data_IF_174227592995
#
_entry.id   IF_174227592995
#
_cell.length_a   1.000
_cell.length_b   1.000
_cell.length_c   1.000
_cell.angle_alpha   90.00
_cell.angle_beta   90.00
_cell.angle_gamma   90.00
#
_symmetry.space_group_name_H-M   'P 1'
#
loop_
_entity.id
_entity.type
_entity.pdbx_description
1 polymer ?
#
# COMPACT_ATOMS: atom_id res chain seq x y z
N UNK A 1 66.31 -66.07 -22.64
CA UNK A 1 65.66 -67.45 -23.26
C UNK A 1 64.65 -66.62 -23.75
N UNK A 2 64.47 -67.33 -25.45
CA UNK A 2 63.44 -66.65 -26.60
C UNK A 2 62.79 -67.85 -26.19
N UNK A 3 61.43 -67.22 -25.08
CA UNK A 3 59.90 -68.79 -25.00
C UNK A 3 59.59 -68.29 -26.55
N UNK A 4 59.16 -69.18 -27.31
CA UNK A 4 58.73 -69.20 -28.49
C UNK A 4 57.43 -69.80 -27.89
N UNK A 5 56.65 -69.10 -28.20
CA UNK A 5 55.24 -69.63 -28.22
C UNK A 5 54.38 -70.70 -28.99
N UNK A 6 53.74 -71.49 -27.77
CA UNK A 6 53.65 -72.87 -28.85
C UNK A 6 52.23 -72.33 -29.53
N UNK A 7 51.88 -73.17 -30.53
CA UNK A 7 50.62 -73.04 -31.36
C UNK A 7 49.07 -72.61 -30.20
N UNK A 8 49.23 -73.84 -29.53
CA UNK A 8 48.30 -74.22 -28.58
C UNK A 8 47.99 -72.68 -27.49
N UNK A 9 49.49 -71.99 -27.35
CA UNK A 9 49.10 -70.83 -26.48
C UNK A 9 48.66 -69.83 -27.22
N UNK A 10 49.26 -69.90 -28.32
CA UNK A 10 48.26 -68.56 -29.87
C UNK A 10 47.14 -68.67 -29.69
N UNK A 11 46.69 -69.77 -29.95
CA UNK A 11 44.92 -70.43 -30.00
C UNK A 11 44.16 -69.94 -28.94
N UNK A 12 44.71 -70.32 -27.36
CA UNK A 12 44.49 -69.72 -26.27
C UNK A 12 44.10 -68.46 -25.85
N UNK A 13 45.40 -67.64 -26.36
CA UNK A 13 45.28 -66.27 -26.41
C UNK A 13 44.42 -65.81 -27.71
N UNK A 14 44.24 -66.14 -28.61
CA UNK A 14 43.23 -65.82 -29.51
C UNK A 14 41.56 -65.99 -28.53
N UNK A 15 41.79 -66.83 -28.26
CA UNK A 15 40.23 -67.36 -27.47
C UNK A 15 40.02 -66.34 -26.45
N UNK A 16 40.90 -66.17 -25.57
CA UNK A 16 40.55 -65.67 -24.78
C UNK A 16 40.07 -63.72 -25.33
N UNK A 17 41.39 -63.70 -26.16
CA UNK A 17 40.82 -62.41 -26.71
C UNK A 17 39.09 -61.96 -27.29
N UNK A 18 38.55 -63.13 -27.75
CA UNK A 18 37.57 -63.38 -28.77
C UNK A 18 36.43 -63.28 -27.67
N UNK A 19 36.73 -63.60 -25.98
CA UNK A 19 35.96 -63.60 -25.01
C UNK A 19 35.71 -61.98 -24.19
N UNK A 20 37.24 -61.22 -24.25
CA UNK A 20 37.16 -59.77 -24.23
C UNK A 20 36.68 -59.16 -25.34
N UNK A 21 36.53 -59.34 -26.70
CA UNK A 21 35.82 -58.84 -27.38
C UNK A 21 34.32 -58.79 -27.46
N UNK A 22 34.03 -59.92 -26.94
CA UNK A 22 32.52 -60.00 -26.90
C UNK A 22 31.74 -59.72 -25.42
N UNK A 23 32.47 -59.71 -24.55
CA UNK A 23 32.31 -59.05 -23.43
C UNK A 23 32.37 -57.24 -23.17
N UNK A 24 33.51 -56.71 -24.19
CA UNK A 24 33.31 -55.36 -24.29
C UNK A 24 32.03 -54.92 -24.91
N UNK A 25 32.00 -55.61 -26.15
CA UNK A 25 30.65 -55.58 -27.01
C UNK A 25 28.84 -55.32 -26.09
N UNK A 26 29.25 -56.63 -25.47
CA UNK A 26 28.44 -56.61 -24.36
C UNK A 26 28.30 -55.08 -23.63
N UNK A 27 29.27 -54.75 -22.76
CA UNK A 27 29.71 -53.49 -22.37
C UNK A 27 29.03 -52.32 -23.33
N UNK A 28 29.23 -52.16 -24.08
CA UNK A 28 28.87 -50.85 -25.21
C UNK A 28 27.63 -50.79 -25.37
N UNK A 29 26.63 -52.08 -25.54
CA UNK A 29 25.56 -52.27 -26.18
C UNK A 29 24.65 -51.79 -24.68
N UNK A 30 25.15 -52.11 -23.69
CA UNK A 30 24.56 -51.93 -22.49
C UNK A 30 24.49 -50.09 -21.70
N UNK A 31 25.76 -49.84 -22.40
CA UNK A 31 25.89 -48.40 -21.90
C UNK A 31 25.20 -47.53 -23.10
N UNK A 32 25.05 -48.17 -23.99
CA UNK A 32 24.27 -47.38 -25.62
C UNK A 32 22.73 -47.17 -24.59
N UNK A 33 22.28 -48.41 -24.41
CA UNK A 33 20.65 -48.61 -23.63
C UNK A 33 20.76 -47.69 -22.67
N UNK A 34 21.83 -47.50 -21.84
CA UNK A 34 21.58 -46.73 -19.95
C UNK A 34 21.49 -45.25 -21.29
N UNK A 35 22.24 -44.79 -22.35
CA UNK A 35 22.62 -43.29 -22.49
C UNK A 35 20.89 -43.17 -23.49
N UNK A 36 20.47 -44.08 -23.70
CA UNK A 36 19.24 -43.73 -24.89
C UNK A 36 18.02 -43.64 -23.71
N UNK A 37 17.86 -44.59 -22.39
CA UNK A 37 17.52 -44.50 -21.23
C UNK A 37 16.87 -43.03 -20.82
N UNK A 38 18.38 -42.33 -20.57
CA UNK A 38 18.65 -41.06 -19.97
C UNK A 38 18.27 -39.77 -20.51
N UNK A 39 18.58 -40.00 -22.08
CA UNK A 39 18.10 -38.98 -23.19
C UNK A 39 16.68 -38.90 -22.99
N UNK A 40 16.22 -40.00 -22.94
CA UNK A 40 14.65 -40.07 -22.81
C UNK A 40 14.07 -39.27 -21.64
N UNK A 41 14.73 -39.33 -20.52
CA UNK A 41 14.58 -38.91 -19.01
C UNK A 41 14.54 -37.60 -19.05
N UNK A 42 15.54 -36.93 -20.08
CA UNK A 42 16.13 -35.40 -20.23
C UNK A 42 14.63 -35.04 -20.91
N UNK A 43 14.01 -36.02 -22.00
CA UNK A 43 13.17 -35.06 -23.08
C UNK A 43 11.83 -35.41 -21.83
N UNK A 44 11.69 -36.14 -21.77
CA UNK A 44 10.80 -35.80 -20.34
C UNK A 44 10.19 -35.06 -19.30
N UNK A 45 11.94 -34.66 -18.83
CA UNK A 45 11.93 -33.56 -17.67
C UNK A 45 11.47 -32.29 -18.74
N UNK A 46 12.33 -32.00 -19.59
CA UNK A 46 12.36 -30.78 -20.31
C UNK A 46 11.18 -30.58 -20.75
N UNK A 47 10.27 -31.37 -21.22
CA UNK A 47 8.41 -31.33 -21.23
C UNK A 47 8.05 -30.56 -19.82
N UNK A 48 8.55 -31.65 -18.77
CA UNK A 48 7.28 -31.30 -17.81
C UNK A 48 7.53 -29.59 -17.42
N UNK A 49 8.75 -29.16 -17.28
CA UNK A 49 9.72 -27.85 -17.78
C UNK A 49 8.80 -26.38 -18.57
N UNK A 50 8.52 -26.96 -20.01
CA UNK A 50 8.24 -26.40 -20.56
C UNK A 50 6.52 -25.97 -19.93
N UNK A 51 5.96 -27.29 -19.43
CA UNK A 51 4.47 -27.05 -19.11
C UNK A 51 4.18 -26.72 -17.62
N UNK A 52 4.91 -26.72 -17.01
CA UNK A 52 5.49 -25.65 -15.61
C UNK A 52 5.31 -23.98 -15.69
N UNK A 53 6.47 -24.14 -16.92
CA UNK A 53 6.34 -22.08 -17.37
C UNK A 53 5.30 -21.96 -17.93
N UNK A 54 4.71 -22.38 -18.89
CA UNK A 54 2.89 -22.13 -18.81
C UNK A 54 2.13 -22.08 -18.03
N UNK A 55 2.27 -23.09 -16.98
CA UNK A 55 1.00 -22.91 -15.91
C UNK A 55 1.54 -21.50 -15.11
N UNK A 56 2.78 -21.49 -14.87
CA UNK A 56 3.27 -20.20 -14.03
C UNK A 56 2.94 -18.84 -14.88
N UNK A 57 3.28 -18.92 -16.30
CA UNK A 57 2.85 -17.72 -17.32
C UNK A 57 1.04 -17.39 -17.03
N UNK A 58 0.38 -18.34 -17.08
CA UNK A 58 -0.86 -18.59 -16.98
C UNK A 58 -1.51 -17.74 -15.76
N UNK A 59 -1.04 -18.59 -14.40
CA UNK A 59 -1.17 -18.12 -13.18
C UNK A 59 -0.74 -16.64 -12.83
N UNK A 60 0.38 -16.21 -13.00
CA UNK A 60 0.97 -14.63 -12.82
C UNK A 60 -0.23 -13.93 -13.61
N UNK A 61 -0.39 -14.00 -15.04
CA UNK A 61 -1.66 -13.32 -15.39
C UNK A 61 -2.83 -13.05 -14.59
N UNK A 62 -3.52 -14.26 -14.50
CA UNK A 62 -4.59 -14.56 -13.86
C UNK A 62 -4.47 -13.91 -12.38
N UNK A 63 -3.34 -13.95 -11.86
CA UNK A 63 -3.04 -12.98 -10.28
C UNK A 63 -3.15 -11.78 -10.60
N UNK A 64 -2.44 -11.35 -11.63
CA UNK A 64 -2.04 -9.75 -12.25
C UNK A 64 -3.55 -9.04 -12.08
N UNK A 65 -4.08 -9.78 -13.17
CA UNK A 65 -5.76 -9.60 -13.37
C UNK A 65 -6.37 -9.90 -11.75
N UNK A 66 -6.38 -10.36 -11.04
CA UNK A 66 -7.30 -10.36 -9.80
C UNK A 66 -7.13 -9.25 -8.78
N UNK A 67 -5.65 -9.37 -9.21
CA UNK A 67 -4.60 -7.90 -8.30
C UNK A 67 -5.45 -6.66 -8.98
N UNK A 68 -5.56 -6.38 -9.95
CA UNK A 68 -6.00 -4.97 -10.76
C UNK A 68 -7.77 -4.55 -10.26
N UNK A 69 -8.52 -6.07 -10.63
CA UNK A 69 -9.74 -5.71 -10.26
C UNK A 69 -10.36 -5.88 -8.85
N UNK A 70 -9.09 -6.18 -7.69
CA UNK A 70 -9.21 -6.21 -6.28
C UNK A 70 -9.00 -4.49 -5.76
N UNK A 71 -7.91 -3.95 -6.55
CA UNK A 71 -7.58 -2.61 -6.75
C UNK A 71 -8.80 -1.79 -6.57
N UNK A 72 -9.42 -1.96 -8.16
CA UNK A 72 -10.70 -1.32 -8.65
C UNK A 72 -11.58 -0.86 -7.05
N UNK A 73 -11.92 -2.81 -6.80
CA UNK A 73 -13.09 -2.67 -5.99
C UNK A 73 -12.37 -1.82 -4.98
N UNK A 74 -11.16 -1.70 -4.14
CA UNK A 74 -10.95 -1.14 -2.83
C UNK A 74 -10.65 -0.14 -3.43
N UNK A 75 -10.17 1.13 -4.34
CA UNK A 75 -10.38 2.06 -4.68
C UNK A 75 -11.60 2.57 -4.58
N UNK A 76 -13.22 1.77 -5.59
CA UNK A 76 -14.44 2.18 -5.02
C UNK A 76 -15.01 2.38 -3.44
N UNK A 77 -14.35 1.36 -2.91
CA UNK A 77 -14.63 1.14 -1.22
C UNK A 77 -14.03 2.33 -0.75
N UNK A 78 -13.09 2.40 -0.96
CA UNK A 78 -12.12 3.69 -0.04
C UNK A 78 -12.84 5.00 -0.20
N UNK A 79 -13.76 4.77 -1.61
CA UNK A 79 -14.37 6.37 -1.65
C UNK A 79 -16.12 6.39 -1.02
N UNK A 80 -16.65 5.20 -1.27
CA UNK A 80 -17.86 4.77 -0.15
C UNK A 80 -17.49 5.09 1.40
N UNK A 81 -16.17 4.21 1.66
CA UNK A 81 -15.56 4.76 3.14
C UNK A 81 -15.76 5.49 3.29
N UNK A 82 -14.75 6.62 2.66
CA UNK A 82 -14.86 8.22 3.19
C UNK A 82 -16.05 8.85 3.03
N UNK A 83 -17.07 8.91 2.51
CA UNK A 83 -18.24 8.94 3.01
C UNK A 83 -19.01 8.72 4.02
N UNK A 84 -18.97 7.25 3.57
CA UNK A 84 -19.46 6.74 5.14
C UNK A 84 -18.67 7.52 6.54
N UNK A 85 -17.29 7.37 6.81
CA UNK A 85 -16.83 7.92 7.68
C UNK A 85 -16.94 9.28 8.01
N UNK A 86 -17.28 10.26 7.16
CA UNK A 86 -17.39 11.49 6.89
C UNK A 86 -18.85 11.72 7.87
N UNK A 87 -19.90 10.92 7.24
CA UNK A 87 -21.38 10.82 7.98
C UNK A 87 -21.59 10.62 9.36
N UNK A 88 -20.77 9.65 9.58
CA UNK A 88 -20.71 8.52 11.43
C UNK A 88 -19.94 10.02 12.04
N UNK A 89 -18.89 10.27 11.42
CA UNK A 89 -17.96 10.99 12.34
C UNK A 89 -18.39 12.59 12.85
N UNK A 90 -19.34 12.67 11.65
CA UNK A 90 -20.18 14.27 11.91
C UNK A 90 -20.89 14.47 13.52
N UNK A 91 -21.93 13.88 13.25
CA UNK A 91 -22.54 13.72 15.13
C UNK A 91 -22.18 13.97 16.38
N UNK A 92 -20.49 13.19 16.09
CA UNK A 92 -19.84 13.24 17.62
C UNK A 92 -18.96 14.39 17.33
N UNK A 93 -18.22 14.64 16.26
CA UNK A 93 -17.56 16.01 15.97
C UNK A 93 -18.22 17.32 16.33
N UNK A 94 -19.59 17.64 15.70
CA UNK A 94 -20.19 18.94 16.22
C UNK A 94 -20.24 18.40 17.80
N UNK A 95 -20.91 17.50 18.18
CA UNK A 95 -20.52 17.43 20.06
C UNK A 95 -19.46 17.98 20.64
N UNK A 96 -18.21 17.63 19.88
CA UNK A 96 -16.82 18.22 20.42
C UNK A 96 -16.86 19.72 20.12
N UNK A 97 -16.85 20.21 19.00
CA UNK A 97 -16.58 21.52 18.43
C UNK A 97 -17.61 22.38 19.03
N UNK A 98 -18.60 21.74 19.98
CA UNK A 98 -19.37 22.84 20.40
C UNK A 98 -18.82 22.48 22.27
N UNK A 99 -18.69 21.59 22.28
CA UNK A 99 -18.79 21.44 24.47
C UNK A 99 -17.57 21.96 24.49
N UNK A 100 -16.24 21.73 23.60
CA UNK A 100 -14.65 21.75 23.85
C UNK A 100 -14.53 23.00 23.17
N UNK A 101 -14.71 23.65 22.19
CA UNK A 101 -14.52 24.71 21.30
C UNK A 101 -15.39 25.62 21.56
N UNK A 102 -16.21 25.30 22.01
CA UNK A 102 -17.92 26.84 22.26
C UNK A 102 -18.53 27.34 20.94
N UNK A 103 -17.60 26.78 19.71
CA UNK A 103 -18.56 27.16 18.11
C UNK A 103 -19.92 26.96 18.85
N UNK A 104 -20.58 28.24 17.33
CA UNK A 104 -21.93 28.56 17.20
C UNK A 104 -22.68 27.60 16.50
N UNK A 105 -21.72 27.73 15.29
CA UNK A 105 -22.04 27.44 13.94
C UNK A 105 -21.22 26.20 13.43
N UNK A 106 -21.82 25.05 13.03
CA UNK A 106 -21.11 23.96 12.51
C UNK A 106 -21.53 23.47 10.80
N UNK A 107 -20.56 23.97 9.87
CA UNK A 107 -21.12 23.27 8.25
C UNK A 107 -20.97 22.35 7.82
N UNK A 108 -21.00 21.20 7.47
CA UNK A 108 -20.73 19.91 6.93
C UNK A 108 -20.22 20.19 5.47
N UNK A 109 -19.51 19.77 4.90
CA UNK A 109 -19.57 19.61 3.37
C UNK A 109 -19.15 21.12 2.76
N UNK A 110 -18.85 22.12 3.14
CA UNK A 110 -18.74 23.33 2.50
C UNK A 110 -18.11 23.29 1.38
N UNK A 111 -18.66 23.88 -0.01
CA UNK A 111 -17.75 24.35 -1.06
C UNK A 111 -18.12 25.48 -1.77
N UNK A 112 -16.84 25.94 -2.10
CA UNK A 112 -17.01 27.24 -2.68
C UNK A 112 -16.65 27.47 -4.23
N UNK A 113 -17.26 28.19 -4.71
CA UNK A 113 -16.36 27.93 -6.13
C UNK A 113 -15.96 30.25 -6.26
N UNK A 114 -14.61 30.27 -6.33
CA UNK A 114 -14.59 31.68 -6.76
C UNK A 114 -13.44 31.58 -7.60
N UNK A 115 -13.65 33.07 -8.52
CA UNK A 115 -12.37 33.02 -9.75
C UNK A 115 -12.08 31.65 -10.40
N UNK A 116 -13.19 30.97 -10.97
CA UNK A 116 -12.72 29.88 -11.74
C UNK A 116 -11.96 28.18 -11.05
N UNK A 117 -11.33 28.58 -9.80
CA UNK A 117 -11.23 27.90 -8.45
C UNK A 117 -12.15 27.18 -7.54
N UNK A 118 -12.42 26.39 -7.03
CA UNK A 118 -13.36 25.89 -6.27
C UNK A 118 -12.31 25.00 -5.21
N UNK A 119 -12.77 25.14 -4.02
CA UNK A 119 -12.54 24.36 -2.57
C UNK A 119 -13.46 24.01 -1.86
N UNK A 120 -13.37 22.94 -1.74
CA UNK A 120 -14.01 21.67 -0.56
C UNK A 120 -13.62 21.35 1.01
N UNK A 121 -14.33 21.97 1.65
CA UNK A 121 -14.08 21.66 3.32
C UNK A 121 -14.68 20.44 4.06
N UNK A 122 -14.70 19.48 4.65
CA UNK A 122 -15.23 18.67 5.18
C UNK A 122 -16.23 18.96 5.87
N UNK A 123 -15.52 19.89 7.25
CA UNK A 123 -16.37 20.96 8.25
C UNK A 123 -15.67 22.08 8.54
N UNK A 124 -16.64 23.35 7.98
CA UNK A 124 -16.55 24.26 8.53
C UNK A 124 -16.90 25.05 10.19
N UNK A 125 -16.68 25.22 10.95
CA UNK A 125 -17.35 25.55 12.48
C UNK A 125 -16.64 26.63 12.78
N UNK A 126 -17.48 27.57 13.52
CA UNK A 126 -17.09 28.81 13.91
C UNK A 126 -17.90 29.24 14.89
N UNK A 127 -17.24 30.55 15.40
CA UNK A 127 -18.07 31.10 16.67
C UNK A 127 -17.97 32.63 16.52
N UNK A 128 -19.21 33.91 16.80
CA UNK A 128 -18.87 34.77 16.66
C UNK A 128 -18.39 35.29 18.13
N UNK A 129 -18.62 37.05 18.12
CA UNK A 129 -18.33 37.66 19.69
C UNK A 129 -16.95 37.43 20.18
N UNK A 130 -17.09 37.39 21.56
CA UNK A 130 -16.03 37.00 22.29
C UNK A 130 -14.93 36.50 21.83
N UNK A 131 -15.52 34.44 21.99
CA UNK A 131 -14.64 33.52 21.06
C UNK A 131 -13.85 34.30 19.92
N UNK A 132 -14.46 34.49 18.55
CA UNK A 132 -14.48 35.18 17.52
C UNK A 132 -13.58 34.13 16.98
N UNK A 133 -13.77 32.80 16.40
CA UNK A 133 -12.54 32.09 16.21
C UNK A 133 -13.23 30.71 14.84
N UNK A 134 -12.75 30.43 14.14
CA UNK A 134 -13.02 29.47 13.09
C UNK A 134 -12.08 28.18 13.02
N UNK A 135 -12.81 27.12 13.14
CA UNK A 135 -11.92 25.59 12.57
C UNK A 135 -12.31 25.07 11.76
N UNK A 136 -11.12 25.08 10.86
CA UNK A 136 -11.14 24.01 9.31
C UNK A 136 -10.94 22.50 9.64
N UNK A 137 -11.64 21.74 9.53
CA UNK A 137 -11.64 20.41 9.76
C UNK A 137 -11.94 19.43 8.47
N UNK A 138 -10.39 18.44 8.41
CA UNK A 138 -10.56 17.54 7.42
C UNK A 138 -10.56 16.01 7.86
N UNK A 139 -11.16 15.36 7.55
CA UNK A 139 -11.58 14.00 7.63
C UNK A 139 -10.88 12.86 6.98
N UNK A 140 -10.11 12.26 7.27
CA UNK A 140 -9.50 10.96 6.13
C UNK A 140 -10.02 9.70 6.92
N UNK A 141 -9.88 8.59 5.81
CA UNK A 141 -9.79 7.25 6.10
C UNK A 141 -8.59 7.03 6.89
N UNK A 142 -7.11 7.06 6.05
CA UNK A 142 -6.25 6.63 6.43
C UNK A 142 -5.54 8.34 6.27
N UNK A 143 -5.13 8.38 7.13
CA UNK A 143 -4.09 9.51 7.05
C UNK A 143 -2.79 9.62 6.49
N UNK A 144 -2.35 11.08 5.74
CA UNK A 144 -0.93 10.59 4.98
C UNK A 144 -0.45 11.79 4.99
N UNK A 145 0.84 12.09 4.69
CA UNK A 145 1.76 13.62 4.89
C UNK A 145 0.88 14.28 3.87
N UNK A 146 0.20 14.09 2.16
CA UNK A 146 -0.02 14.98 1.96
C UNK A 146 -1.38 15.45 2.30
N UNK A 147 -1.74 14.60 3.36
CA UNK A 147 -3.56 15.59 4.24
C UNK A 147 -3.13 16.73 4.85
N UNK A 148 -1.67 16.73 5.80
CA UNK A 148 -1.32 18.03 6.82
C UNK A 148 -0.75 18.91 5.85
N UNK A 149 -0.45 18.97 4.50
CA UNK A 149 -0.37 19.75 3.34
C UNK A 149 -1.42 20.68 3.24
N UNK A 150 -2.12 19.57 2.74
CA UNK A 150 -3.30 20.33 2.07
C UNK A 150 -4.13 20.64 2.66
N UNK A 151 -4.26 20.48 4.45
CA UNK A 151 -4.70 21.55 5.18
C UNK A 151 -4.17 22.49 5.13
N UNK A 152 -2.91 22.48 5.66
CA UNK A 152 -1.81 24.00 5.60
C UNK A 152 -2.36 24.91 4.86
N UNK A 153 -2.18 24.33 3.76
CA UNK A 153 -2.68 24.99 2.34
C UNK A 153 -3.76 25.87 2.18
N UNK A 154 -4.77 25.03 2.88
CA UNK A 154 -6.15 25.57 3.58
C UNK A 154 -6.09 26.77 3.87
N UNK A 155 -5.44 26.55 5.35
CA UNK A 155 -5.50 26.85 6.07
C UNK A 155 -4.65 28.83 6.27
N UNK A 156 -3.65 28.96 5.06
CA UNK A 156 -3.27 29.58 4.36
C UNK A 156 -3.72 30.60 3.67
N UNK A 157 -5.00 30.23 3.01
CA UNK A 157 -5.39 31.21 1.97
C UNK A 157 -6.45 31.25 2.64
N UNK A 158 -7.08 31.03 3.45
CA UNK A 158 -8.61 30.66 3.99
C UNK A 158 -9.15 32.04 3.97
N UNK A 159 -8.39 33.52 4.18
CA UNK A 159 -9.18 34.33 4.28
C UNK A 159 -9.46 35.04 2.81
N UNK A 160 -8.97 34.53 2.21
CA UNK A 160 -9.30 34.52 0.28
C UNK A 160 -10.65 33.92 -0.15
N UNK A 161 -10.70 32.96 0.87
CA UNK A 161 -11.80 31.77 0.43
C UNK A 161 -13.23 32.46 0.99
N UNK A 162 -13.06 32.80 2.26
CA UNK A 162 -14.12 33.53 3.39
C UNK A 162 -14.00 34.63 4.10
N UNK A 163 -13.73 36.00 2.88
CA UNK A 163 -13.08 36.93 3.52
C UNK A 163 -14.03 37.52 4.70
N UNK A 164 -15.16 37.24 5.09
CA UNK A 164 -15.83 36.94 5.97
C UNK A 164 -15.61 36.33 7.67
N UNK A 165 -15.05 35.61 7.58
CA UNK A 165 -14.67 34.79 8.65
C UNK A 165 -12.64 35.63 8.92
N UNK A 166 -12.12 36.71 7.85
CA UNK A 166 -11.08 37.04 7.67
C UNK A 166 -10.69 37.62 9.49
N UNK A 167 -11.42 37.53 10.10
CA UNK A 167 -11.09 38.41 11.44
C UNK A 167 -11.33 37.34 12.24
N UNK A 168 -11.62 36.35 12.19
CA UNK A 168 -11.31 34.81 13.01
C UNK A 168 -10.05 34.52 13.45
N UNK A 169 -9.98 33.86 14.91
CA UNK A 169 -8.76 33.09 15.01
C UNK A 169 -9.17 32.06 14.30
N UNK A 170 -7.84 31.88 13.67
CA UNK A 170 -8.22 30.20 12.86
C UNK A 170 -7.36 29.25 13.16
N UNK A 171 -7.95 27.79 13.33
CA UNK A 171 -7.47 26.75 13.43
C UNK A 171 -7.81 25.56 12.49
N UNK A 172 -7.11 24.68 12.52
CA UNK A 172 -7.17 23.65 11.62
C UNK A 172 -7.10 22.33 12.64
N UNK A 173 -7.75 21.31 11.84
CA UNK A 173 -8.00 19.92 12.88
C UNK A 173 -8.00 18.74 11.89
N UNK A 174 -7.10 17.72 12.16
CA UNK A 174 -7.16 16.41 10.90
C UNK A 174 -7.75 15.52 11.60
N UNK A 175 -8.77 14.91 11.29
CA UNK A 175 -9.64 13.96 12.07
C UNK A 175 -9.12 12.70 11.06
N UNK A 176 -8.91 11.27 11.82
CA UNK A 176 -8.78 10.21 10.91
C UNK A 176 -9.19 8.84 11.49
N UNK A 177 -9.49 7.86 10.64
CA UNK A 177 -9.83 6.83 11.45
C UNK A 177 -8.55 6.00 11.37
N UNK A 178 -7.53 5.70 10.67
CA UNK A 178 -6.02 5.39 10.82
C UNK A 178 -5.36 6.61 10.41
N UNK A 179 -4.54 6.65 11.90
CA UNK A 179 -3.18 7.36 12.22
C UNK A 179 -2.05 6.94 12.22
N UNK A 180 -1.02 6.82 11.18
CA UNK A 180 0.19 6.12 11.11
C UNK A 180 0.93 6.57 12.69
N UNK A 181 1.78 6.11 13.73
CA UNK A 181 2.08 7.00 14.67
C UNK A 181 3.48 8.07 14.19
N UNK A 182 4.39 7.73 13.39
CA UNK A 182 4.88 8.75 12.69
C UNK A 182 4.54 10.17 12.08
N UNK A 183 3.24 9.92 11.57
CA UNK A 183 1.68 11.12 11.57
C UNK A 183 2.14 11.77 12.56
N UNK A 184 1.89 11.29 13.78
CA UNK A 184 1.35 11.61 14.90
C UNK A 184 1.68 13.20 15.58
N UNK A 185 2.95 12.96 15.74
CA UNK A 185 4.04 14.01 16.44
C UNK A 185 3.80 15.02 15.54
N UNK A 186 3.98 14.68 13.70
CA UNK A 186 4.45 15.89 12.85
C UNK A 186 3.04 16.64 12.53
N UNK A 187 2.03 16.16 13.02
CA UNK A 187 0.52 17.12 12.80
C UNK A 187 0.63 18.18 13.59
N UNK A 188 0.71 17.39 14.99
CA UNK A 188 0.95 18.47 16.62
C UNK A 188 2.48 19.29 16.27
N UNK A 189 3.04 19.38 15.68
CA UNK A 189 4.47 20.12 15.36
C UNK A 189 3.76 21.37 14.97
N UNK A 190 2.68 20.85 13.94
CA UNK A 190 2.67 21.53 12.81
C UNK A 190 1.67 22.85 13.82
N UNK A 191 0.67 22.38 14.61
CA UNK A 191 0.00 23.31 15.59
C UNK A 191 -1.57 23.09 15.43
N UNK A 192 -2.05 21.63 14.38
CA UNK A 192 -3.06 21.13 14.13
C UNK A 192 -3.16 20.59 15.23
N UNK A 193 -4.73 20.11 15.47
CA UNK A 193 -5.16 19.35 16.42
C UNK A 193 -5.48 18.20 15.65
N UNK A 194 -5.26 17.42 16.45
CA UNK A 194 -5.20 15.82 15.99
C UNK A 194 -6.55 15.22 16.75
N UNK A 195 -7.38 14.79 15.55
CA UNK A 195 -8.47 13.64 16.32
C UNK A 195 -8.76 12.48 15.46
N UNK A 196 -9.16 11.04 15.85
CA UNK A 196 -9.20 9.76 15.75
C UNK A 196 -10.88 9.50 15.85
N UNK A 197 -11.20 8.69 14.74
CA UNK A 197 -12.37 8.53 14.87
C UNK A 197 -12.10 6.43 15.08
N UNK A 198 -13.17 6.58 15.98
CA UNK A 198 -13.46 4.95 16.96
C UNK A 198 -14.63 4.86 16.88
N UNK A 199 -15.00 3.69 15.64
CA UNK A 199 -16.56 3.46 15.44
C UNK A 199 -17.43 4.80 15.07
N UNK A 200 -18.49 5.02 16.20
CA UNK A 200 -18.95 6.39 16.14
C UNK A 200 -18.70 7.50 16.78
N UNK A 201 -17.44 7.37 17.18
CA UNK A 201 -16.87 8.31 17.93
C UNK A 201 -15.49 9.29 17.43
N UNK A 202 -15.55 10.13 18.21
CA UNK A 202 -14.78 11.31 17.39
C UNK A 202 -13.78 12.11 18.59
N UNK A 203 -12.39 11.63 18.65
CA UNK A 203 -11.78 11.68 20.05
C UNK A 203 -10.13 12.39 19.68
N UNK A 204 -10.42 13.75 20.53
CA UNK A 204 -9.10 14.81 20.19
C UNK A 204 -7.65 13.71 20.94
N UNK A 205 -6.70 14.07 20.26
CA UNK A 205 -5.53 12.75 20.38
C UNK A 205 -4.38 14.30 20.17
N UNK A 206 -4.78 14.90 21.78
CA UNK A 206 -4.10 16.14 21.79
C UNK A 206 -3.43 15.84 23.28
N UNK A 207 -2.20 16.24 23.42
CA UNK A 207 -1.44 16.03 24.70
C UNK A 207 -2.75 17.47 26.02
N UNK A 208 -2.19 17.20 26.39
CA UNK A 208 -2.82 18.36 27.81
C UNK A 208 -1.90 19.57 27.34
N UNK A 209 -1.07 19.79 27.42
CA UNK A 209 0.25 20.99 27.43
C UNK A 209 0.43 20.98 25.89
N UNK A 210 -0.68 20.78 24.56
CA UNK A 210 -0.79 21.11 23.24
C UNK A 210 -1.38 22.49 23.28
N UNK A 211 -0.28 23.32 22.65
CA UNK A 211 -0.71 24.33 22.21
C UNK A 211 -0.73 24.91 20.45
N UNK A 212 -2.31 24.87 20.36
CA UNK A 212 -2.75 25.31 18.55
C UNK A 212 -2.02 26.08 17.94
N UNK A 213 -1.66 26.16 16.90
CA UNK A 213 -1.02 27.07 15.90
C UNK A 213 -2.28 28.20 15.79
N UNK A 214 -2.35 29.50 15.75
CA UNK A 214 -3.09 30.36 15.22
C UNK A 214 -2.90 30.65 13.45
N UNK A 215 -3.42 30.17 12.35
CA UNK A 215 -3.10 30.84 11.05
C UNK A 215 -3.61 31.77 10.62
N UNK A 216 -4.49 32.76 11.56
CA UNK A 216 -5.11 33.81 10.86
C UNK A 216 -3.95 34.95 11.08
N UNK A 217 -4.44 35.66 9.74
CA UNK A 217 -2.88 36.88 9.11
C UNK A 217 -2.70 38.00 10.02
N UNK A 218 -3.15 37.62 11.67
CA UNK A 218 -3.02 38.77 12.23
C UNK A 218 -2.20 38.35 13.47
N UNK A 219 -1.53 36.68 13.06
CA UNK A 219 -0.74 36.39 13.87
C UNK A 219 0.57 36.46 13.38
N UNK A 220 0.95 37.15 12.52
CA UNK A 220 2.88 37.46 12.52
C UNK A 220 2.88 38.46 12.67
#
# INVERSE_FOLDING_TARGET
MNTELSFEDIRALFAETALRFQETDRKFQETDRRFQETDRKFQETDRKFQETDRLIEKLSRETSQKIRELGQQIGGLGNKFGSFTEGLALPSMEKILRQRFGVDTVGPSVRIFRNGKHLEIDVLAYANGELNAAYVVEVKSHLREENIQQLLDILEHFAEWFPEHGDKKLYGILAAVHIPEALRERVLEQGLYLAQIHDDLFELQVPDNFQPRRFDHRAQ
#
